data_IF_198619787725
#
_entry.id   IF_198619787725
#
_cell.length_a   1.000
_cell.length_b   1.000
_cell.length_c   1.000
_cell.angle_alpha   90.00
_cell.angle_beta   90.00
_cell.angle_gamma   90.00
#
_symmetry.space_group_name_H-M   'P 1'
#
loop_
_entity.id
_entity.type
_entity.pdbx_description
1 polymer ?
#
# COMPACT_ATOMS: atom_id res chain seq x y z
N UNK A 1 -11.11 -31.06 -14.21
CA UNK A 1 -10.83 -29.66 -14.93
C UNK A 1 -9.66 -29.26 -16.02
N UNK A 2 -9.45 -29.19 -17.01
CA UNK A 2 -8.24 -28.50 -17.34
C UNK A 2 -8.10 -27.17 -16.76
N UNK A 3 -6.65 -27.46 -16.30
CA UNK A 3 -5.89 -26.37 -15.77
C UNK A 3 -5.36 -25.11 -17.25
N UNK A 4 -5.65 -23.87 -16.56
CA UNK A 4 -5.10 -23.19 -18.14
C UNK A 4 -3.70 -22.82 -17.99
N UNK A 5 -2.97 -21.91 -18.94
CA UNK A 5 -1.67 -21.74 -18.96
C UNK A 5 -1.38 -20.72 -17.88
N UNK A 6 -2.67 -20.22 -17.60
CA UNK A 6 -2.32 -19.53 -16.16
C UNK A 6 -1.53 -19.71 -15.27
N UNK A 7 -2.29 -20.56 -14.53
CA UNK A 7 -2.59 -21.75 -14.01
C UNK A 7 -1.08 -22.27 -14.09
N UNK A 8 -0.88 -22.86 -14.88
CA UNK A 8 0.29 -24.34 -15.10
C UNK A 8 1.49 -23.40 -14.37
N UNK A 9 1.86 -21.79 -15.37
CA UNK A 9 2.85 -21.41 -14.79
C UNK A 9 2.56 -20.58 -13.52
N UNK A 10 1.63 -20.22 -12.67
CA UNK A 10 2.06 -19.83 -11.73
C UNK A 10 2.39 -21.33 -10.79
N UNK A 11 1.59 -22.15 -11.08
CA UNK A 11 2.58 -23.13 -10.34
C UNK A 11 3.48 -23.89 -10.89
N UNK A 12 4.03 -23.58 -11.70
CA UNK A 12 5.61 -23.70 -12.25
C UNK A 12 6.61 -22.64 -11.57
N UNK A 13 6.14 -21.87 -11.42
CA UNK A 13 6.72 -20.55 -10.64
C UNK A 13 6.85 -21.29 -9.28
N UNK A 14 5.86 -21.70 -8.34
CA UNK A 14 5.65 -21.71 -6.94
C UNK A 14 7.07 -23.01 -6.54
N UNK A 15 6.35 -24.11 -7.62
CA UNK A 15 7.54 -25.45 -7.65
C UNK A 15 9.24 -25.47 -7.35
N UNK A 16 9.23 -24.18 -9.20
CA UNK A 16 10.72 -24.28 -8.77
C UNK A 16 11.05 -22.72 -7.97
N UNK A 17 10.33 -22.41 -7.43
CA UNK A 17 10.53 -21.68 -6.44
C UNK A 17 11.14 -22.54 -4.92
N UNK A 18 10.09 -23.54 -4.58
CA UNK A 18 10.13 -24.30 -3.15
C UNK A 18 11.37 -25.05 -3.63
N UNK A 19 11.78 -25.38 -4.68
CA UNK A 19 13.28 -26.18 -4.99
C UNK A 19 14.17 -24.90 -4.66
N UNK A 20 14.16 -24.00 -4.45
CA UNK A 20 15.33 -23.13 -4.76
C UNK A 20 15.96 -23.04 -6.29
N UNK A 21 15.41 -23.18 -7.06
CA UNK A 21 15.39 -23.15 -8.76
C UNK A 21 15.61 -21.22 -8.63
N UNK A 22 16.17 -20.98 -9.95
CA UNK A 22 16.17 -19.57 -10.53
C UNK A 22 14.62 -19.87 -11.66
N UNK A 23 13.74 -19.34 -11.09
CA UNK A 23 12.87 -19.02 -12.00
C UNK A 23 13.34 -17.86 -12.97
N UNK A 24 13.19 -18.58 -14.19
CA UNK A 24 13.22 -17.41 -15.85
C UNK A 24 12.73 -18.27 -16.71
N UNK A 25 12.40 -17.77 -18.32
CA UNK A 25 11.52 -17.69 -19.01
C UNK A 25 12.03 -19.12 -19.15
N UNK A 26 12.78 -19.54 -19.20
CA UNK A 26 13.79 -21.21 -20.09
C UNK A 26 13.21 -21.77 -18.91
N UNK A 27 13.80 -21.91 -17.81
CA UNK A 27 13.06 -22.91 -16.73
C UNK A 27 11.82 -23.32 -16.77
N UNK A 28 10.72 -22.26 -17.13
CA UNK A 28 9.61 -22.23 -17.30
C UNK A 28 9.01 -23.17 -18.18
N UNK A 29 9.84 -23.01 -19.52
CA UNK A 29 9.48 -23.11 -20.70
C UNK A 29 9.84 -24.88 -20.55
N UNK A 30 11.08 -24.93 -19.90
CA UNK A 30 11.30 -26.74 -20.02
C UNK A 30 10.44 -27.45 -18.89
N UNK A 31 9.88 -26.81 -17.81
CA UNK A 31 9.12 -27.78 -16.97
C UNK A 31 7.78 -27.56 -17.16
N UNK A 32 7.10 -26.88 -17.71
CA UNK A 32 6.18 -26.47 -18.19
C UNK A 32 5.40 -27.10 -19.73
N UNK A 33 6.54 -27.46 -20.90
CA UNK A 33 6.49 -27.40 -21.82
C UNK A 33 5.39 -26.60 -23.27
N UNK A 34 5.22 -25.09 -22.22
CA UNK A 34 4.95 -24.25 -22.87
C UNK A 34 5.57 -23.32 -24.12
N UNK A 35 4.76 -23.00 -24.70
CA UNK A 35 5.43 -22.31 -25.59
C UNK A 35 6.31 -20.78 -25.13
N UNK A 36 7.43 -20.19 -25.67
CA UNK A 36 7.33 -19.36 -24.85
C UNK A 36 7.22 -18.02 -24.62
N UNK A 37 6.30 -18.12 -25.90
CA UNK A 37 5.26 -16.18 -25.79
C UNK A 37 4.62 -16.54 -25.06
N UNK A 38 3.92 -17.88 -24.62
CA UNK A 38 2.61 -18.25 -23.95
C UNK A 38 3.21 -17.57 -22.48
N UNK A 39 4.34 -18.09 -22.24
CA UNK A 39 4.86 -17.98 -21.49
C UNK A 39 4.85 -16.48 -20.39
N UNK A 40 5.73 -15.78 -21.96
CA UNK A 40 5.54 -14.21 -21.90
C UNK A 40 4.23 -13.48 -21.20
N UNK A 41 3.54 -14.12 -21.91
CA UNK A 41 1.84 -13.52 -21.81
C UNK A 41 1.50 -13.64 -20.42
N UNK A 42 1.55 -14.68 -19.53
CA UNK A 42 1.10 -15.58 -18.77
C UNK A 42 2.01 -15.10 -16.94
N UNK A 43 2.88 -14.70 -17.26
CA UNK A 43 3.79 -14.02 -16.45
C UNK A 43 3.43 -12.29 -16.74
N UNK A 44 3.24 -11.75 -17.62
CA UNK A 44 2.93 -10.18 -17.85
C UNK A 44 1.93 -10.08 -16.95
N UNK A 45 0.55 -11.33 -16.88
CA UNK A 45 -0.64 -11.14 -16.70
C UNK A 45 -0.58 -11.48 -14.97
N UNK A 46 0.08 -12.40 -14.75
CA UNK A 46 0.46 -12.78 -13.04
C UNK A 46 0.82 -11.67 -12.29
N UNK A 47 2.35 -10.97 -12.93
CA UNK A 47 2.87 -9.92 -12.31
C UNK A 47 1.68 -8.61 -12.68
N UNK A 48 0.91 -8.33 -12.94
CA UNK A 48 0.02 -7.30 -13.61
C UNK A 48 -1.22 -7.74 -12.10
N UNK A 49 -1.74 -9.07 -11.73
CA UNK A 49 -2.25 -9.57 -10.70
C UNK A 49 -1.29 -10.05 -9.55
N UNK A 50 -0.19 -9.10 -9.52
CA UNK A 50 0.99 -9.08 -7.91
C UNK A 50 0.61 -10.42 -7.31
N UNK A 51 0.45 -11.83 -8.28
CA UNK A 51 0.91 -13.19 -8.14
C UNK A 51 2.30 -13.86 -8.32
N UNK A 52 3.20 -13.20 -8.88
CA UNK A 52 4.38 -13.63 -8.92
C UNK A 52 5.06 -11.96 -9.31
N UNK A 53 6.45 -11.74 -9.13
CA UNK A 53 6.72 -10.52 -8.82
C UNK A 53 8.04 -10.85 -9.33
N UNK A 54 8.81 -9.85 -9.84
CA UNK A 54 9.95 -9.36 -11.03
C UNK A 54 11.28 -9.37 -10.00
N UNK A 55 11.73 -9.74 -9.63
CA UNK A 55 12.71 -9.60 -8.61
C UNK A 55 14.00 -8.89 -9.45
N UNK A 56 14.14 -9.31 -10.14
CA UNK A 56 15.53 -8.71 -11.59
C UNK A 56 15.00 -9.21 -12.75
N UNK A 57 15.79 -8.51 -13.96
CA UNK A 57 15.74 -8.85 -15.33
C UNK A 57 15.69 -10.48 -15.71
N UNK A 58 14.10 -10.58 -15.68
CA UNK A 58 14.08 -11.63 -16.34
C UNK A 58 14.65 -13.17 -15.10
N UNK A 59 14.28 -12.66 -13.94
CA UNK A 59 13.96 -13.49 -12.46
C UNK A 59 12.79 -13.38 -11.82
N UNK A 60 11.62 -14.14 -11.53
CA UNK A 60 10.45 -14.15 -11.04
C UNK A 60 10.62 -15.18 -9.89
N UNK A 61 9.73 -14.15 -8.95
CA UNK A 61 9.37 -15.48 -7.38
C UNK A 61 7.77 -15.10 -7.62
N UNK A 62 7.25 -16.60 -6.94
CA UNK A 62 6.07 -16.18 -5.83
C UNK A 62 5.35 -15.09 -5.53
N UNK A 63 4.97 -14.31 -5.38
CA UNK A 63 4.38 -13.07 -4.71
C UNK A 63 4.21 -13.81 -3.02
N UNK A 64 4.76 -13.43 -1.93
CA UNK A 64 4.15 -14.16 -0.22
C UNK A 64 2.93 -14.45 -0.72
N UNK A 65 2.51 -15.44 -0.41
CA UNK A 65 1.33 -16.01 -0.11
C UNK A 65 0.81 -15.33 1.21
N UNK A 66 1.03 -14.29 1.52
CA UNK A 66 0.63 -14.44 2.95
C UNK A 66 -1.34 -14.96 3.51
N UNK A 67 -1.11 -15.59 4.09
CA UNK A 67 -2.66 -16.38 4.30
C UNK A 67 -3.38 -15.28 4.53
N UNK A 68 -5.16 -15.52 4.88
CA UNK A 68 -5.83 -14.54 4.40
C UNK A 68 -5.95 -14.19 5.92
N UNK A 69 -6.16 -12.78 5.90
CA UNK A 69 -6.23 -12.02 7.59
C UNK A 69 -6.66 -13.03 8.37
N UNK A 70 -6.50 -13.70 9.61
CA UNK A 70 -7.32 -14.47 10.35
C UNK A 70 -7.88 -13.22 11.41
N UNK A 71 -9.26 -13.48 12.48
CA UNK A 71 -9.69 -12.78 12.81
C UNK A 71 -8.84 -12.89 14.41
N UNK A 72 -8.54 -11.81 14.51
CA UNK A 72 -8.16 -11.66 16.13
C UNK A 72 -8.79 -11.37 17.21
N UNK A 73 -9.23 -12.07 18.34
CA UNK A 73 -9.79 -10.81 19.58
C UNK A 73 -9.20 -11.02 20.77
N UNK A 74 -9.48 -10.47 21.60
CA UNK A 74 -8.71 -10.08 23.12
C UNK A 74 -10.01 -10.09 24.15
N UNK A 75 -10.40 -11.17 24.64
CA UNK A 75 -11.77 -11.23 25.87
C UNK A 75 -10.84 -11.34 27.04
N UNK A 76 -11.85 -10.57 27.68
CA UNK A 76 -11.40 -10.02 29.30
C UNK A 76 -12.08 -11.08 29.97
N UNK A 77 -11.69 -11.59 30.89
CA UNK A 77 -12.21 -12.92 31.90
C UNK A 77 -12.24 -12.10 33.27
N UNK A 78 -13.17 -12.41 34.49
CA UNK A 78 -13.03 -12.05 35.15
C UNK A 78 -12.01 -12.46 35.91
N UNK A 79 -11.26 -11.35 37.27
CA UNK A 79 -10.33 -11.45 37.78
C UNK A 79 -9.05 -11.39 36.97
N UNK A 80 -8.97 -10.83 36.01
CA UNK A 80 -8.09 -10.09 35.35
C UNK A 80 -7.25 -10.72 34.26
N UNK A 81 -7.88 -11.80 34.13
CA UNK A 81 -7.52 -13.10 32.87
C UNK A 81 -7.90 -12.54 31.46
N UNK A 82 -7.04 -13.00 30.92
CA UNK A 82 -7.27 -12.79 28.92
C UNK A 82 -6.87 -13.94 28.46
N UNK A 83 -8.23 -14.27 26.98
CA UNK A 83 -7.89 -14.91 26.17
C UNK A 83 -7.64 -13.82 24.78
N UNK A 84 -6.96 -14.51 23.92
CA UNK A 84 -6.12 -14.33 23.02
C UNK A 84 -6.58 -15.33 21.56
N UNK A 85 -7.19 -14.94 21.14
CA UNK A 85 -7.77 -15.99 19.76
C UNK A 85 -7.01 -15.88 18.60
N UNK A 86 -6.46 -16.30 17.62
CA UNK A 86 -5.91 -16.13 16.23
C UNK A 86 -6.70 -17.05 15.23
N UNK A 87 -7.76 -16.65 14.55
CA UNK A 87 -8.50 -18.13 13.80
C UNK A 87 -9.18 -18.52 14.81
N UNK A 88 -9.35 -19.99 14.61
CA UNK A 88 -10.10 -21.32 15.23
C UNK A 88 -9.08 -22.31 16.05
N UNK A 89 -7.65 -22.17 16.13
CA UNK A 89 -6.49 -22.89 16.31
C UNK A 89 -5.62 -22.43 17.21
N UNK A 90 -5.53 -21.02 17.38
CA UNK A 90 -4.22 -20.10 18.39
C UNK A 90 -5.16 -19.72 19.27
N UNK A 91 -5.38 -20.57 20.56
CA UNK A 91 -5.82 -19.75 22.13
C UNK A 91 -4.74 -19.59 23.07
N UNK A 92 -4.53 -18.35 23.53
CA UNK A 92 -3.86 -18.31 24.51
C UNK A 92 -4.37 -18.25 25.86
N UNK A 93 -4.52 -18.59 26.84
CA UNK A 93 -5.15 -17.83 27.54
C UNK A 93 -3.96 -17.89 29.22
N UNK A 94 -3.89 -16.12 28.96
CA UNK A 94 -2.94 -15.22 30.03
C UNK A 94 -3.51 -15.09 31.19
N UNK A 95 -2.55 -15.09 32.36
CA UNK A 95 -2.38 -14.49 33.57
C UNK A 95 -2.77 -13.03 33.30
N UNK A 96 -3.14 -12.15 34.68
CA UNK A 96 -2.79 -11.03 34.38
C UNK A 96 -1.50 -10.27 34.20
N UNK A 97 -0.86 -10.46 34.93
CA UNK A 97 1.10 -10.71 34.74
C UNK A 97 1.35 -11.27 33.21
N UNK A 98 1.33 -11.54 32.66
CA UNK A 98 1.51 -12.50 30.94
C UNK A 98 0.89 -11.21 30.54
N UNK A 99 -0.29 -11.01 30.59
CA UNK A 99 -1.08 -10.16 28.98
C UNK A 99 -0.65 -8.92 29.52
N UNK A 100 0.11 -8.40 30.84
CA UNK A 100 0.49 -7.00 31.08
C UNK A 100 2.33 -7.37 30.34
N UNK A 101 3.01 -8.00 30.47
CA UNK A 101 4.35 -8.47 29.89
C UNK A 101 4.23 -8.58 28.11
N UNK A 102 2.75 -9.09 27.63
CA UNK A 102 2.69 -9.05 26.49
C UNK A 102 2.40 -7.89 25.96
N UNK A 103 1.68 -6.94 26.92
CA UNK A 103 1.71 -5.57 26.66
C UNK A 103 2.71 -4.66 25.84
N UNK A 104 3.55 -5.19 27.08
CA UNK A 104 5.04 -4.00 27.30
C UNK A 104 5.75 -4.35 25.94
N UNK A 105 5.60 -5.59 25.71
CA UNK A 105 6.79 -6.50 24.45
C UNK A 105 5.82 -5.76 23.22
N UNK A 106 4.30 -5.64 22.92
CA UNK A 106 4.19 -5.04 21.71
C UNK A 106 3.68 -3.20 21.86
N UNK A 107 4.20 -2.86 22.74
CA UNK A 107 4.04 -1.61 22.55
C UNK A 107 4.69 -0.71 21.89
N UNK A 108 5.90 -1.26 21.54
CA UNK A 108 6.71 -0.66 20.37
C UNK A 108 5.83 -0.60 19.04
N UNK A 109 5.67 -1.54 18.68
CA UNK A 109 4.51 -1.81 17.89
C UNK A 109 3.37 -1.23 17.12
N UNK A 110 2.78 -1.34 18.78
CA UNK A 110 1.29 -0.18 18.50
C UNK A 110 1.90 1.36 18.41
N UNK A 111 3.05 2.02 19.19
CA UNK A 111 3.67 3.47 18.88
C UNK A 111 3.80 3.79 17.43
N UNK A 112 4.24 2.29 16.60
CA UNK A 112 4.71 2.57 14.96
C UNK A 112 3.36 2.65 13.87
N UNK A 113 2.53 2.07 14.60
CA UNK A 113 1.53 1.71 13.65
C UNK A 113 0.74 3.23 13.80
N UNK A 114 0.68 3.56 15.01
CA UNK A 114 -0.24 4.95 15.39
C UNK A 114 0.65 5.81 14.69
N UNK A 115 1.92 6.27 14.37
CA UNK A 115 2.86 7.05 13.79
C UNK A 115 2.65 6.79 12.08
N UNK A 116 2.34 5.77 11.83
CA UNK A 116 1.89 5.56 10.72
C UNK A 116 0.79 6.41 9.99
N UNK A 117 -0.02 6.14 10.79
CA UNK A 117 -1.65 6.72 10.54
C UNK A 117 -1.54 8.11 10.88
N UNK A 118 -0.80 8.18 11.76
CA UNK A 118 -0.66 10.00 11.69
C UNK A 118 0.00 10.73 10.99
N UNK A 119 1.01 10.06 10.18
CA UNK A 119 1.35 10.19 8.71
C UNK A 119 0.68 10.65 7.61
N UNK A 120 -0.06 9.61 7.23
CA UNK A 120 -1.29 9.93 6.44
C UNK A 120 -1.98 10.57 6.50
N UNK A 121 -2.47 10.79 7.57
CA UNK A 121 -3.64 11.96 8.16
C UNK A 121 -2.74 13.44 7.87
N UNK A 122 -1.84 13.44 8.29
CA UNK A 122 -1.01 14.34 8.39
C UNK A 122 -0.81 14.85 6.90
N UNK A 123 -0.35 13.78 5.61
CA UNK A 123 0.11 14.31 4.71
C UNK A 123 -1.19 14.75 3.92
N UNK A 124 -2.90 14.11 4.21
CA UNK A 124 -4.14 14.76 3.46
C UNK A 124 -3.97 15.74 3.71
N UNK A 125 -4.20 16.32 5.20
CA UNK A 125 -4.46 17.50 5.69
C UNK A 125 -3.42 18.66 5.20
N UNK A 126 -1.86 18.34 5.14
CA UNK A 126 -0.99 19.14 4.61
C UNK A 126 -1.21 19.90 3.26
N UNK A 127 -1.97 18.39 2.69
CA UNK A 127 -2.45 18.85 1.05
C UNK A 127 -3.30 19.50 0.75
N UNK A 128 -4.49 19.41 1.67
CA UNK A 128 -5.71 20.66 1.82
C UNK A 128 -5.05 21.93 2.25
N UNK A 129 -4.37 21.75 3.07
CA UNK A 129 -3.98 23.12 3.74
C UNK A 129 -2.97 23.92 2.46
N UNK A 130 -2.23 23.10 2.08
CA UNK A 130 -0.92 23.92 0.54
C UNK A 130 -2.31 24.79 0.05
N UNK A 131 -3.48 23.35 -0.74
CA UNK A 131 -4.00 24.16 -1.62
C UNK A 131 -5.07 25.31 -1.23
N UNK A 132 -5.59 25.53 0.00
CA UNK A 132 -6.18 26.76 0.78
C UNK A 132 -4.84 27.58 0.39
N UNK A 133 -3.68 28.16 1.27
CA UNK A 133 -2.84 29.03 0.89
C UNK A 133 -2.41 29.41 -0.29
N UNK A 134 -2.31 28.25 -1.38
CA UNK A 134 -2.02 28.52 -2.62
C UNK A 134 -3.46 29.58 -3.62
N UNK A 135 -5.11 29.30 -2.93
CA UNK A 135 -6.24 30.20 -3.23
C UNK A 135 -6.39 31.39 -2.56
N UNK A 136 -5.42 31.23 -1.13
CA UNK A 136 -5.20 32.75 -0.34
C UNK A 136 -4.33 33.66 -0.96
N UNK A 137 -3.38 33.07 -1.21
CA UNK A 137 -2.53 34.19 -2.11
C UNK A 137 -3.28 34.59 -3.34
N UNK A 138 -3.48 33.69 -3.77
CA UNK A 138 -4.09 34.29 -5.45
C UNK A 138 -4.94 35.02 -5.25
N UNK A 139 -5.98 35.43 -3.90
CA UNK A 139 -6.94 36.23 -3.86
C UNK A 139 -6.17 37.63 -3.06
N UNK A 140 -4.84 37.48 -1.94
CA UNK A 140 -4.19 38.67 -2.06
C UNK A 140 -3.48 39.14 -2.79
N UNK A 141 -3.07 38.62 -3.89
CA UNK A 141 -2.06 38.91 -5.13
C UNK A 141 -3.25 39.90 -5.83
N UNK A 142 -4.57 39.55 -5.35
CA UNK A 142 -5.29 40.19 -6.78
C UNK A 142 -5.77 41.43 -6.12
N UNK A 143 -6.06 41.35 -4.33
CA UNK A 143 -6.85 42.78 -4.04
C UNK A 143 -5.77 43.83 -3.67
N UNK A 144 -4.49 43.63 -3.92
CA UNK A 144 -3.21 44.16 -3.49
C UNK A 144 -2.84 44.73 -4.93
N UNK A 145 -2.83 44.05 -6.51
CA UNK A 145 -2.78 44.47 -7.65
C UNK A 145 -4.00 45.83 -7.87
N UNK A 146 -5.39 45.14 -7.50
CA UNK A 146 -6.31 46.00 -7.53
C UNK A 146 -6.02 47.53 -6.48
N UNK A 147 -5.78 47.67 -5.60
CA UNK A 147 -5.19 48.75 -4.56
C UNK A 147 -4.61 49.71 -5.03
N UNK A 148 -3.37 48.82 -6.45
CA UNK A 148 -2.03 49.61 -6.53
C UNK A 148 -2.13 49.64 -8.69
N UNK A 149 -3.96 49.67 -8.70
CA UNK A 149 -4.30 50.06 -9.86
C UNK A 149 -4.25 51.51 -10.11
N UNK A 150 -3.51 52.47 -11.22
CA UNK A 150 -3.27 54.05 -11.46
C UNK A 150 -4.77 54.06 -11.89
N UNK A 151 -5.36 54.94 -10.90
CA UNK A 151 -6.16 55.70 -11.20
C UNK A 151 -6.23 56.91 -12.77
N UNK A 152 -7.05 56.30 -13.48
CA UNK A 152 -6.76 56.33 -14.94
C UNK A 152 -7.50 57.58 -15.36
N UNK A 153 -6.80 58.64 -15.52
CA UNK A 153 -6.85 60.16 -15.45
C UNK A 153 -7.96 59.91 -16.77
N UNK A 154 -9.30 59.73 -17.04
CA UNK A 154 -10.63 59.60 -17.86
C UNK A 154 -10.40 60.95 -18.38
N UNK A 155 -10.26 61.98 -19.45
CA UNK A 155 -10.74 62.69 -20.17
C UNK A 155 -10.23 63.78 -19.97
N UNK A 156 -9.21 64.76 -20.12
CA UNK A 156 -9.11 65.90 -20.25
C UNK A 156 -8.39 65.95 -21.83
N UNK A 157 -9.50 65.77 -22.65
CA UNK A 157 -9.19 66.50 -24.02
C UNK A 157 -10.95 66.63 -24.62
N UNK A 158 -11.18 67.77 -24.10
CA UNK A 158 -12.39 68.47 -24.35
C UNK A 158 -12.49 70.02 -23.63
N UNK A 159 -11.45 70.40 -24.22
CA UNK A 159 -11.66 72.22 -24.26
C UNK A 159 -10.54 72.67 -25.04
N UNK A 160 -10.51 72.44 -26.53
CA UNK A 160 -10.34 73.68 -27.34
C UNK A 160 -10.61 74.93 -27.27
N UNK A 161 -10.09 75.83 -26.95
CA UNK A 161 -10.16 77.45 -27.76
C UNK A 161 -9.42 78.43 -27.01
#
# INVERSE_FOLDING_TARGET
MKKSSTQIVLEAVRDLHVLEQIVTRETLAEVTGLKPGIIDDRLKALVDDMLVLRVERGVFVPAPELPPARPVTKTLIPGGWVKIEIGDDHILTLTPAENRALGELMAGAGQQYASIEMGHQNAILAAELAAKVRRLEKQVGALTAERHAPVTPQLELLSGT
#
